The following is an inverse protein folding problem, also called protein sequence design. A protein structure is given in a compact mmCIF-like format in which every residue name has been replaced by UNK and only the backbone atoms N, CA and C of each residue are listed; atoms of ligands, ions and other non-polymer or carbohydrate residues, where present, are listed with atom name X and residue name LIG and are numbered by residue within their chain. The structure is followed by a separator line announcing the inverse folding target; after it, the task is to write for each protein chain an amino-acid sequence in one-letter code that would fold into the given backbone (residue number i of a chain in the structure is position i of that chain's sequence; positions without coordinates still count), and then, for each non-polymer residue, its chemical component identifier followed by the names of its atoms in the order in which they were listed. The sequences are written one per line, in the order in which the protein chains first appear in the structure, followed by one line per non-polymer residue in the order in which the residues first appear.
data_IF_766484612993
#
_entry.id   IF_766484612993
#
_cell.length_a   1.000
_cell.length_b   1.000
_cell.length_c   1.000
_cell.angle_alpha   90.00
_cell.angle_beta   90.00
_cell.angle_gamma   90.00
#
_symmetry.space_group_name_H-M   'P 1'
#
loop_
_entity.id
_entity.type
_entity.pdbx_description
1 polymer ?
#
# COMPACT_ATOMS: atom_id res chain seq x y z
N UNK A 1 78.35 -83.37 46.04
CA UNK A 1 77.37 -83.03 44.80
C UNK A 1 76.77 -81.96 45.33
N UNK A 2 76.64 -80.72 44.95
CA UNK A 2 75.93 -79.50 44.92
C UNK A 2 75.04 -79.23 43.63
N UNK A 3 73.42 -79.26 44.75
CA UNK A 3 72.99 -78.40 43.94
C UNK A 3 71.32 -78.42 44.99
N UNK A 4 71.53 -77.72 45.81
CA UNK A 4 70.52 -77.38 46.55
C UNK A 4 70.06 -75.98 45.63
N UNK A 5 68.43 -76.01 45.49
CA UNK A 5 68.32 -73.78 45.79
C UNK A 5 68.71 -73.74 44.04
N UNK A 6 67.72 -74.53 43.04
CA UNK A 6 67.01 -73.13 42.08
C UNK A 6 65.87 -72.56 42.44
N UNK A 7 66.23 -70.94 43.02
CA UNK A 7 65.21 -70.46 43.22
C UNK A 7 63.98 -69.89 42.38
N UNK A 8 62.86 -70.50 43.30
CA UNK A 8 61.81 -69.69 43.07
C UNK A 8 61.77 -68.38 43.08
N UNK A 9 62.32 -67.59 41.91
CA UNK A 9 61.99 -66.40 41.71
C UNK A 9 60.39 -66.06 40.24
N UNK A 10 59.60 -66.30 40.99
CA UNK A 10 58.72 -65.00 41.55
C UNK A 10 59.03 -63.87 40.70
N UNK A 11 59.30 -64.01 39.31
CA UNK A 11 59.16 -62.73 38.50
C UNK A 11 57.74 -62.21 38.53
N UNK A 12 57.45 -61.34 39.77
CA UNK A 12 56.10 -60.39 40.56
C UNK A 12 56.50 -59.41 39.46
N UNK A 13 55.76 -59.57 37.80
CA UNK A 13 55.42 -58.57 36.72
C UNK A 13 55.01 -57.69 37.51
N UNK A 14 55.47 -56.61 38.52
CA UNK A 14 54.28 -55.38 38.43
C UNK A 14 53.65 -54.55 37.24
N UNK A 15 52.63 -54.99 37.41
CA UNK A 15 51.60 -54.26 36.31
C UNK A 15 51.63 -53.00 36.67
N UNK A 16 52.33 -51.75 36.25
CA UNK A 16 52.34 -50.72 36.83
C UNK A 16 51.07 -50.28 36.01
N UNK A 17 49.73 -49.90 36.77
CA UNK A 17 49.06 -48.93 36.29
C UNK A 17 48.78 -48.23 35.26
N UNK A 18 48.53 -48.16 33.99
CA UNK A 18 48.20 -47.25 32.91
C UNK A 18 47.64 -46.21 33.29
N UNK A 19 48.33 -45.00 33.77
CA UNK A 19 46.94 -44.28 34.08
C UNK A 19 46.61 -43.60 32.59
N UNK A 20 45.23 -43.98 32.71
CA UNK A 20 44.31 -43.68 30.99
C UNK A 20 44.11 -42.52 31.49
N UNK A 21 44.99 -41.43 31.10
CA UNK A 21 44.60 -40.14 30.94
C UNK A 21 43.16 -39.96 30.29
N UNK A 22 42.24 -39.58 31.47
CA UNK A 22 40.77 -39.58 31.21
C UNK A 22 41.00 -38.55 30.34
N UNK A 23 40.56 -38.64 28.41
CA UNK A 23 40.43 -37.46 27.59
C UNK A 23 39.00 -36.70 28.22
N UNK A 24 39.32 -35.59 28.92
CA UNK A 24 38.77 -34.23 29.43
C UNK A 24 37.62 -33.85 27.98
N UNK A 25 36.41 -33.75 28.50
CA UNK A 25 35.31 -33.17 27.23
C UNK A 25 35.35 -32.26 26.92
N UNK A 26 36.41 -32.20 25.81
CA UNK A 26 36.65 -31.48 24.61
C UNK A 26 36.08 -30.67 24.16
N UNK A 27 34.58 -31.49 23.66
CA UNK A 27 33.41 -31.07 23.11
C UNK A 27 32.70 -30.30 23.60
N UNK A 28 32.34 -30.73 24.57
CA UNK A 28 31.64 -29.52 25.18
C UNK A 28 31.88 -28.16 25.27
N UNK A 29 33.16 -27.51 25.56
CA UNK A 29 33.58 -26.32 25.03
C UNK A 29 33.91 -25.90 23.77
N UNK A 30 34.07 -26.78 22.72
CA UNK A 30 33.71 -26.19 21.41
C UNK A 30 32.65 -26.36 20.40
N UNK A 31 31.10 -27.26 21.17
CA UNK A 31 29.68 -26.71 21.04
C UNK A 31 29.69 -25.16 21.73
N UNK A 32 30.08 -25.20 22.91
CA UNK A 32 29.63 -23.83 23.19
C UNK A 32 29.99 -22.28 22.83
N UNK A 33 31.10 -22.72 22.34
CA UNK A 33 31.50 -21.54 21.39
C UNK A 33 31.33 -21.20 20.13
N UNK A 34 30.39 -22.41 19.59
CA UNK A 34 30.01 -22.33 18.17
C UNK A 34 28.66 -21.91 17.86
N UNK A 35 28.09 -22.22 19.19
CA UNK A 35 26.59 -21.67 19.91
C UNK A 35 26.59 -20.01 19.84
N UNK A 36 27.52 -19.73 20.35
CA UNK A 36 27.99 -18.37 21.01
C UNK A 36 28.29 -17.36 19.86
N UNK A 37 28.96 -18.21 18.70
CA UNK A 37 29.19 -17.58 17.40
C UNK A 37 28.46 -17.37 16.21
N UNK A 38 27.49 -18.72 16.57
CA UNK A 38 26.27 -18.62 15.49
C UNK A 38 24.99 -17.81 16.01
N UNK A 39 25.20 -17.60 17.46
CA UNK A 39 23.97 -16.31 17.84
C UNK A 39 24.66 -14.85 17.74
N UNK A 40 25.65 -14.51 17.94
CA UNK A 40 26.88 -13.72 17.66
C UNK A 40 25.93 -12.73 15.95
N UNK A 41 26.52 -13.66 15.60
CA UNK A 41 26.23 -13.86 13.71
C UNK A 41 24.87 -13.47 13.41
N UNK A 42 23.68 -14.12 13.67
CA UNK A 42 22.38 -13.85 13.49
C UNK A 42 21.94 -12.30 14.67
N UNK A 43 22.32 -12.09 16.04
CA UNK A 43 22.34 -10.67 16.13
C UNK A 43 22.51 -9.64 15.40
N UNK A 44 24.01 -9.99 14.94
CA UNK A 44 24.39 -8.90 13.46
C UNK A 44 23.95 -8.68 12.13
N UNK A 45 23.32 -9.77 12.07
CA UNK A 45 22.75 -10.03 10.76
C UNK A 45 21.24 -9.24 10.79
N UNK A 46 20.49 -9.90 12.02
CA UNK A 46 18.97 -8.96 12.29
C UNK A 46 19.78 -7.97 12.31
N UNK A 47 20.38 -7.03 13.06
CA UNK A 47 20.84 -5.87 13.58
C UNK A 47 21.09 -4.77 11.96
N UNK A 48 22.15 -6.02 11.17
CA UNK A 48 21.84 -5.10 10.10
C UNK A 48 20.59 -5.02 9.13
N UNK A 49 19.66 -5.86 9.15
CA UNK A 49 18.88 -5.58 8.37
C UNK A 49 17.63 -4.95 8.49
N UNK A 50 17.19 -4.58 10.14
CA UNK A 50 16.46 -3.66 10.65
C UNK A 50 16.37 -2.42 10.36
N UNK A 51 17.70 -1.69 10.30
CA UNK A 51 17.88 -0.24 9.73
C UNK A 51 17.18 -0.34 8.00
N UNK A 52 17.68 -1.42 7.34
CA UNK A 52 16.87 -1.95 5.15
C UNK A 52 14.92 -1.95 5.44
N UNK A 53 15.02 -3.15 6.80
CA UNK A 53 13.74 -2.72 6.84
C UNK A 53 13.01 -1.71 7.55
N UNK A 54 13.64 -1.37 8.01
CA UNK A 54 12.66 0.35 8.66
C UNK A 54 12.66 1.64 7.80
N UNK A 55 13.68 1.72 6.39
CA UNK A 55 13.32 2.49 5.74
C UNK A 55 12.82 2.14 4.60
N UNK A 56 12.79 1.04 4.49
CA UNK A 56 11.89 0.51 3.29
C UNK A 56 10.02 0.70 3.73
N UNK A 57 9.56 0.33 4.92
CA UNK A 57 8.00 0.46 5.41
C UNK A 57 7.92 2.00 5.30
N UNK A 58 9.07 2.80 6.13
CA UNK A 58 9.06 4.42 5.84
C UNK A 58 9.34 4.88 4.62
N UNK A 59 9.81 4.60 3.54
CA UNK A 59 9.33 4.89 2.07
C UNK A 59 7.95 4.23 1.60
N UNK A 60 7.63 3.44 2.04
CA UNK A 60 6.02 3.00 1.50
C UNK A 60 4.71 3.54 2.33
N UNK A 61 5.26 3.98 3.59
CA UNK A 61 4.36 5.03 4.39
C UNK A 61 4.40 6.58 3.81
N UNK A 62 5.45 6.76 3.14
CA UNK A 62 5.66 8.35 2.86
C UNK A 62 5.25 8.45 1.01
N UNK A 63 5.28 6.79 0.12
CA UNK A 63 4.50 7.09 -0.82
C UNK A 63 2.85 7.33 -0.88
N UNK A 64 2.35 6.02 0.15
CA UNK A 64 1.25 6.13 0.28
C UNK A 64 -0.03 7.76 1.18
N UNK A 65 1.22 8.36 1.69
CA UNK A 65 0.84 9.48 2.14
C UNK A 65 0.59 10.90 0.73
N UNK A 66 1.62 11.10 0.15
CA UNK A 66 0.93 11.95 -1.14
C UNK A 66 0.79 11.06 -1.57
N UNK A 67 0.13 10.45 -2.06
CA UNK A 67 -0.79 9.70 -2.67
C UNK A 67 -2.10 10.07 -2.55
N UNK A 68 -2.52 10.18 -1.04
CA UNK A 68 -3.64 10.88 -1.03
C UNK A 68 -3.70 12.31 -0.61
N UNK A 69 -2.60 13.19 -0.20
CA UNK A 69 -2.58 14.76 -0.65
C UNK A 69 -3.04 15.23 -2.30
N UNK A 70 -2.57 14.20 -2.66
CA UNK A 70 -2.44 14.33 -4.36
C UNK A 70 -3.90 14.06 -4.97
N UNK A 71 -4.61 13.38 -4.25
CA UNK A 71 -6.00 12.72 -4.77
C UNK A 71 -7.10 13.84 -4.24
N UNK A 72 -6.73 14.24 -3.05
CA UNK A 72 -7.22 15.05 -2.22
C UNK A 72 -7.24 16.79 -3.08
N UNK A 73 -6.56 17.24 -3.62
CA UNK A 73 -6.13 18.10 -4.49
C UNK A 73 -6.51 18.04 -5.75
N UNK A 74 -6.43 16.58 -6.49
CA UNK A 74 -7.04 16.58 -7.94
C UNK A 74 -8.83 16.53 -7.26
N UNK A 75 -9.07 16.12 -6.43
CA UNK A 75 -10.45 15.97 -6.55
C UNK A 75 -11.11 17.98 -5.94
N UNK A 76 -10.41 18.59 -5.74
CA UNK A 76 -10.77 19.97 -5.02
C UNK A 76 -10.84 20.51 -6.33
N UNK A 77 -9.62 20.41 -7.43
CA UNK A 77 -9.61 20.76 -8.38
C UNK A 77 -10.49 20.57 -9.62
N UNK A 78 -10.97 19.33 -9.24
CA UNK A 78 -11.91 19.01 -10.76
C UNK A 78 -13.74 19.60 -9.99
N UNK A 79 -13.77 19.54 -8.41
CA UNK A 79 -14.86 20.49 -7.47
C UNK A 79 -14.91 21.80 -8.24
N UNK A 80 -13.91 22.35 -8.16
CA UNK A 80 -14.03 23.88 -8.59
C UNK A 80 -14.23 24.44 -9.78
N UNK A 81 -13.84 23.23 -10.78
CA UNK A 81 -13.88 22.81 -12.44
C UNK A 81 -15.23 22.73 -12.13
N UNK A 82 -16.09 21.94 -11.94
CA UNK A 82 -17.42 21.40 -11.94
C UNK A 82 -18.85 22.74 -11.70
N UNK A 83 -18.00 23.60 -10.54
CA UNK A 83 -18.75 24.53 -9.87
C UNK A 83 -18.65 25.70 -10.96
N UNK A 84 -17.57 25.84 -11.66
CA UNK A 84 -17.44 26.87 -12.24
C UNK A 84 -17.94 26.40 -14.17
N UNK A 85 -18.38 25.44 -14.27
CA UNK A 85 -19.29 25.22 -15.73
C UNK A 85 -20.61 24.95 -15.05
N UNK A 86 -20.73 24.91 -14.03
CA UNK A 86 -22.23 24.93 -13.49
C UNK A 86 -23.21 26.10 -13.74
N UNK A 87 -22.24 27.25 -13.24
CA UNK A 87 -22.39 28.64 -13.44
C UNK A 87 -22.10 28.90 -14.48
N UNK A 88 -21.44 28.43 -15.06
CA UNK A 88 -21.17 28.86 -16.59
C UNK A 88 -22.71 28.69 -17.96
N UNK A 89 -22.99 27.41 -17.51
CA UNK A 89 -24.53 26.71 -17.87
C UNK A 89 -25.54 27.61 -17.10
N UNK A 90 -25.63 27.93 -15.90
CA UNK A 90 -26.84 28.27 -15.62
C UNK A 90 -27.41 29.95 -16.19
N UNK A 91 -25.68 30.50 -15.88
CA UNK A 91 -25.64 31.61 -17.07
C UNK A 91 -26.07 31.54 -18.44
N UNK A 92 -25.63 30.62 -19.54
CA UNK A 92 -25.84 30.92 -20.49
C UNK A 92 -27.65 30.17 -20.86
N UNK A 93 -28.57 29.41 -19.95
CA UNK A 93 -29.13 28.98 -20.02
C UNK A 93 -30.31 29.84 -19.37
N UNK A 94 -29.73 31.04 -18.67
CA UNK A 94 -30.76 31.97 -17.86
C UNK A 94 -31.40 32.31 -19.56
N UNK A 95 -33.24 33.02 -19.14
CA UNK A 95 -33.91 32.83 -20.23
C UNK A 95 -33.33 34.67 -20.52
N UNK A 96 -32.70 35.23 -20.00
CA UNK A 96 -32.16 36.54 -20.79
C UNK A 96 -31.35 36.17 -21.55
N UNK A 97 -30.44 35.55 -21.29
CA UNK A 97 -29.40 35.12 -22.43
C UNK A 97 -29.55 34.05 -23.59
N UNK A 98 -30.60 33.53 -23.43
CA UNK A 98 -31.31 32.58 -24.57
C UNK A 98 -32.49 33.40 -25.22
N UNK A 99 -33.45 34.63 -24.90
CA UNK A 99 -33.75 35.34 -25.31
C UNK A 99 -32.76 36.51 -26.31
N UNK A 100 -31.98 37.10 -25.98
CA UNK A 100 -30.69 37.76 -26.76
C UNK A 100 -30.05 37.03 -27.83
N UNK A 101 -30.05 35.44 -27.12
CA UNK A 101 -29.28 35.26 -28.26
C UNK A 101 -30.38 34.45 -29.87
N UNK A 102 -31.59 34.09 -29.34
CA UNK A 102 -32.85 33.73 -30.36
C UNK A 102 -32.90 35.43 -31.45
N UNK A 103 -32.87 36.06 -30.54
CA UNK A 103 -32.84 37.71 -31.06
C UNK A 103 -31.71 37.85 -32.00
N UNK A 104 -30.03 37.23 -31.99
CA UNK A 104 -29.16 37.40 -32.63
C UNK A 104 -29.14 36.36 -34.20
N UNK A 105 -29.87 35.25 -33.55
CA UNK A 105 -30.10 34.38 -35.09
C UNK A 105 -31.34 34.33 -35.39
N UNK A 106 -31.86 35.61 -35.56
CA UNK A 106 -33.42 36.03 -36.09
C UNK A 106 -34.23 35.16 -35.89
N UNK A 107 -34.39 34.22 -34.75
CA UNK A 107 -35.25 33.33 -34.56
C UNK A 107 -36.39 34.43 -33.77
N UNK A 108 -37.98 34.30 -34.41
CA UNK A 108 -39.12 34.89 -33.59
C UNK A 108 -39.25 34.18 -32.47
N UNK A 109 -39.41 35.39 -31.32
CA UNK A 109 -39.67 34.60 -29.97
C UNK A 109 -40.90 34.11 -29.75
N UNK A 110 -41.46 33.08 -29.20
CA UNK A 110 -42.92 32.84 -29.36
C UNK A 110 -43.69 33.79 -28.88
N UNK A 111 -44.05 35.30 -29.29
CA UNK A 111 -45.66 35.31 -28.71
C UNK A 111 -46.61 35.18 -28.12
N UNK A 112 -46.71 35.01 -26.76
CA UNK A 112 -47.83 33.67 -25.84
C UNK A 112 -48.72 33.73 -26.29
N UNK A 113 -49.05 33.88 -27.88
CA UNK A 113 -50.68 34.17 -27.65
C UNK A 113 -51.22 34.09 -29.28
N UNK A 114 -50.29 33.20 -30.15
CA UNK A 114 -50.85 33.39 -31.62
C UNK A 114 -51.88 32.11 -31.65
N UNK A 115 -51.87 31.38 -30.37
CA UNK A 115 -53.40 30.62 -30.49
C UNK A 115 -54.37 30.62 -30.14
N UNK A 116 -54.64 32.12 -29.23
CA UNK A 116 -56.00 32.36 -28.54
C UNK A 116 -56.85 33.25 -29.66
N UNK A 117 -56.58 33.77 -30.76
CA UNK A 117 -57.16 34.10 -31.73
C UNK A 117 -57.47 33.28 -32.71
N UNK A 118 -57.94 32.13 -32.76
CA UNK A 118 -58.37 30.85 -33.61
C UNK A 118 -59.48 30.74 -33.37
N UNK A 119 -59.85 31.05 -31.46
CA UNK A 119 -61.15 30.58 -31.77
C UNK A 119 -62.63 31.62 -31.84
N UNK A 120 -62.29 32.84 -31.86
CA UNK A 120 -63.12 34.00 -32.48
C UNK A 120 -62.85 34.05 -34.01
N UNK A 121 -61.97 33.66 -34.65
CA UNK A 121 -62.28 33.75 -36.15
C UNK A 121 -63.07 32.37 -36.44
N UNK A 122 -63.04 31.24 -35.63
CA UNK A 122 -64.08 29.96 -35.98
C UNK A 122 -65.27 30.45 -35.95
N UNK A 123 -65.64 31.12 -34.50
CA UNK A 123 -67.37 31.72 -34.45
C UNK A 123 -67.81 32.39 -34.76
N UNK A 124 -66.88 33.73 -35.98
CA UNK A 124 -67.23 34.29 -36.78
C UNK A 124 -67.85 33.15 -38.19
N UNK A 125 -67.16 32.15 -38.61
CA UNK A 125 -66.99 31.74 -39.78
C UNK A 125 -68.20 30.74 -39.88
N UNK A 126 -68.56 30.31 -38.51
CA UNK A 126 -70.06 30.04 -38.39
C UNK A 126 -71.34 30.37 -39.24
N UNK A 127 -71.46 31.47 -39.56
CA UNK A 127 -72.73 32.33 -39.24
C UNK A 127 -72.72 32.93 -40.81
N UNK A 128 -72.53 32.05 -41.62
CA UNK A 128 -72.88 32.38 -43.07
C UNK A 128 -73.52 31.10 -43.49
N UNK A 129 -75.04 31.42 -43.76
CA UNK A 129 -76.09 30.79 -44.83
C UNK A 129 -76.81 29.39 -43.71
N UNK A 130 -77.88 30.14 -43.34
CA UNK A 130 -79.02 29.30 -43.17
C UNK A 130 -80.10 30.14 -43.98
#
# INVERSE_FOLDING_TARGET
MAATARAATAERETYAPRRVRAARPRSRRRARTRISLLSLTVIFAVGLMLPFAYTGVYANLKKTSYTKSDLDAMYWREKIENQRLQLEIDRRSSPQYVTEAAKQIKMETPTQYDYLDKHDKLASAGKIDR
#
